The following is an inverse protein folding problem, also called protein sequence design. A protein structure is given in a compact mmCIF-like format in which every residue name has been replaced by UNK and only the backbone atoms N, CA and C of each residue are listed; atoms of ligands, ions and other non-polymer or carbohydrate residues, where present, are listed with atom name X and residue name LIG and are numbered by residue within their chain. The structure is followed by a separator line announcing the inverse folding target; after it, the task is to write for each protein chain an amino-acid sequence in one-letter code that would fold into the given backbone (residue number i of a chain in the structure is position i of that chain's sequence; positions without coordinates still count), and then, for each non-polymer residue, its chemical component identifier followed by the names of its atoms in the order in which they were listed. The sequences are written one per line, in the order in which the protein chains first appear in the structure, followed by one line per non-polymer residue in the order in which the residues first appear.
data_IF_033338030116
#
_entry.id   IF_033338030116
#
_cell.length_a   1.000
_cell.length_b   1.000
_cell.length_c   1.000
_cell.angle_alpha   90.00
_cell.angle_beta   90.00
_cell.angle_gamma   90.00
#
_symmetry.space_group_name_H-M   'P 1'
#
loop_
_entity.id
_entity.type
_entity.pdbx_description
1 polymer ?
#
# COMPACT_ATOMS: atom_id res chain seq x y z
N UNK A 1 4.46 19.59 -0.60
CA UNK A 1 4.62 17.91 -0.24
C UNK A 1 3.49 17.49 -0.46
N UNK A 2 2.95 16.34 -1.35
CA UNK A 2 2.34 15.37 -1.45
C UNK A 2 2.54 14.22 -0.38
N UNK A 3 1.56 13.03 0.57
CA UNK A 3 1.19 12.74 1.23
C UNK A 3 0.72 11.47 0.20
N UNK A 4 1.75 10.66 0.79
CA UNK A 4 0.87 9.19 -0.43
C UNK A 4 0.46 8.06 0.30
N UNK A 5 -0.90 7.29 0.54
CA UNK A 5 -0.89 6.52 1.49
C UNK A 5 -1.45 5.30 0.18
N UNK A 6 -0.69 4.22 0.67
CA UNK A 6 -0.76 2.92 -0.20
C UNK A 6 -1.34 1.85 0.09
N UNK A 7 -1.73 0.86 -0.50
CA UNK A 7 -1.88 -0.38 -0.06
C UNK A 7 -1.24 -1.80 -1.20
N UNK A 8 -0.66 -2.04 -1.02
CA UNK A 8 -0.41 -3.57 -1.47
C UNK A 8 -0.46 -4.97 -0.80
N UNK A 9 -0.48 -5.55 -1.67
CA UNK A 9 -0.48 -6.93 -1.70
C UNK A 9 0.26 -8.18 -1.95
N UNK A 10 0.87 -8.56 -1.02
CA UNK A 10 1.95 -9.92 -0.41
C UNK A 10 1.98 -11.00 -1.09
N UNK A 11 2.57 -11.55 -1.62
CA UNK A 11 2.19 -13.03 -1.91
C UNK A 11 1.86 -13.84 -1.51
N UNK A 12 1.87 -13.79 -0.16
CA UNK A 12 1.24 -14.61 1.06
C UNK A 12 -0.31 -13.90 0.96
N UNK A 13 -1.17 -13.32 0.05
CA UNK A 13 -2.45 -12.32 0.30
C UNK A 13 -2.60 -11.92 1.42
N UNK A 14 -1.14 -11.81 2.55
CA UNK A 14 -1.29 -10.22 3.16
C UNK A 14 -1.41 -9.05 2.49
N UNK A 15 -2.03 -8.25 3.24
CA UNK A 15 -2.46 -6.68 2.73
C UNK A 15 -1.43 -5.63 3.46
N UNK A 16 -0.50 -5.04 3.07
CA UNK A 16 0.48 -3.80 3.77
C UNK A 16 0.07 -3.06 3.39
N UNK A 17 -0.25 -1.53 4.52
CA UNK A 17 -1.09 -0.44 4.33
C UNK A 17 -0.15 0.40 4.90
N UNK A 18 0.53 1.59 4.27
CA UNK A 18 1.42 2.37 4.36
C UNK A 18 1.23 3.75 3.75
N UNK A 19 1.75 5.28 4.40
CA UNK A 19 1.82 5.73 3.51
C UNK A 19 3.62 6.94 3.71
N UNK A 20 3.42 7.33 2.86
CA UNK A 20 5.17 8.02 2.41
C UNK A 20 4.64 9.08 1.51
N UNK A 21 6.21 10.13 1.61
CA UNK A 21 5.94 11.33 0.91
C UNK A 21 6.91 10.79 -0.47
N UNK A 22 7.36 9.61 -0.22
CA UNK A 22 8.25 8.62 -1.62
C UNK A 22 7.89 7.61 -2.02
N UNK A 23 6.48 7.49 -2.95
CA UNK A 23 6.37 6.69 -2.73
C UNK A 23 7.02 5.79 -4.10
N UNK A 24 7.46 6.65 -4.89
CA UNK A 24 7.90 6.01 -6.81
C UNK A 24 9.30 5.16 -5.67
N UNK A 25 9.97 6.18 -5.13
CA UNK A 25 11.15 5.86 -4.53
C UNK A 25 11.10 4.73 -3.00
N UNK A 26 9.76 4.47 -2.86
CA UNK A 26 9.79 3.41 -2.08
C UNK A 26 9.75 2.09 -2.45
N UNK A 27 8.51 2.27 -3.74
CA UNK A 27 8.28 1.13 -4.87
C UNK A 27 9.26 0.04 -5.30
N UNK A 28 10.51 1.13 -5.76
CA UNK A 28 11.49 1.00 -6.78
C UNK A 28 12.57 -0.44 -5.25
N UNK A 29 12.40 0.52 -4.19
CA UNK A 29 13.14 -0.46 -3.05
C UNK A 29 12.77 -1.70 -2.32
N UNK A 30 11.64 -1.19 -2.69
CA UNK A 30 10.40 -3.03 -2.74
C UNK A 30 11.00 -4.14 -3.64
N UNK A 31 10.85 -3.60 -5.13
CA UNK A 31 10.93 -4.23 -6.12
C UNK A 31 12.37 -4.31 -6.15
N UNK A 32 13.62 -3.82 -5.97
CA UNK A 32 14.83 -4.05 -5.41
C UNK A 32 15.69 -5.35 -4.58
N UNK A 33 13.99 -5.55 -3.71
CA UNK A 33 14.09 -6.19 -2.38
C UNK A 33 15.03 -5.48 -1.11
N UNK A 34 15.45 -4.19 -0.99
CA UNK A 34 15.72 -3.21 -0.37
C UNK A 34 14.74 -3.04 0.46
N UNK A 35 13.44 -3.07 0.45
CA UNK A 35 12.46 -2.82 1.70
C UNK A 35 12.65 -3.41 2.64
N UNK A 36 13.23 -3.40 3.38
CA UNK A 36 13.39 -3.90 5.31
C UNK A 36 12.81 -5.68 5.51
N UNK A 37 13.90 -6.15 6.63
CA UNK A 37 13.31 -7.48 6.65
C UNK A 37 12.27 -7.96 6.44
N UNK A 38 11.35 -7.22 6.76
CA UNK A 38 9.96 -8.44 6.96
C UNK A 38 9.29 -8.18 5.14
N UNK A 39 9.96 -7.06 4.10
CA UNK A 39 9.47 -6.98 2.99
C UNK A 39 9.99 -7.79 2.06
N UNK A 40 11.29 -8.17 2.14
CA UNK A 40 12.50 -8.86 1.44
C UNK A 40 11.80 -10.41 0.96
N UNK A 41 11.47 -10.54 2.16
CA UNK A 41 10.93 -12.32 2.27
C UNK A 41 9.14 -12.22 1.41
N UNK A 42 8.56 -11.57 1.86
CA UNK A 42 7.23 -11.64 1.29
C UNK A 42 6.55 -10.90 0.08
N UNK A 43 7.70 -10.88 -0.67
CA UNK A 43 7.56 -10.34 -2.45
C UNK A 43 6.47 -9.37 -2.42
N UNK A 44 6.24 -7.98 -2.23
CA UNK A 44 5.11 -6.58 -2.26
C UNK A 44 4.84 -7.32 -4.15
N UNK A 45 4.05 -8.07 -4.41
CA UNK A 45 3.12 -8.60 -5.57
C UNK A 45 2.60 -7.11 -6.59
N UNK A 46 1.57 -6.65 -5.85
CA UNK A 46 0.90 -5.68 -6.53
C UNK A 46 0.33 -4.64 -5.53
N UNK A 47 0.54 -3.30 -6.41
CA UNK A 47 -0.48 -1.99 -5.52
C UNK A 47 -2.09 -1.99 -5.90
N UNK A 48 -2.49 -2.60 -4.66
CA UNK A 48 -3.70 -2.62 -4.86
C UNK A 48 -4.54 -1.28 -5.20
N UNK A 49 -4.18 -0.04 -4.22
CA UNK A 49 -4.94 1.49 -4.15
C UNK A 49 -3.45 2.36 -3.65
N UNK A 50 -3.60 3.65 -4.40
CA UNK A 50 -2.90 4.62 -3.87
C UNK A 50 -3.57 5.86 -3.96
N UNK A 51 -3.63 6.40 -3.38
CA UNK A 51 -3.96 7.84 -3.20
C UNK A 51 -3.41 9.19 -2.45
N UNK A 52 -2.94 9.59 -3.18
CA UNK A 52 -2.75 11.45 -2.74
C UNK A 52 -2.96 12.78 -1.66
N UNK A 53 -2.48 12.50 -1.26
CA UNK A 53 -3.05 13.91 -0.08
C UNK A 53 -2.19 15.04 -0.14
N UNK A 54 -2.93 15.97 0.41
CA UNK A 54 -2.07 17.30 0.36
C UNK A 54 -1.79 17.43 1.76
N UNK A 55 -1.68 16.71 2.90
CA UNK A 55 -1.72 16.94 4.12
C UNK A 55 -1.56 15.44 4.52
N UNK A 56 -0.11 15.28 5.87
CA UNK A 56 -0.16 14.15 6.57
C UNK A 56 -1.02 13.45 6.93
N UNK A 57 -1.88 14.14 7.49
CA UNK A 57 -3.35 14.05 8.60
C UNK A 57 -4.36 13.03 7.81
N UNK A 58 -4.57 13.62 6.29
CA UNK A 58 -5.49 13.06 5.44
C UNK A 58 -4.83 11.65 5.00
N UNK A 59 -3.35 11.17 4.60
CA UNK A 59 -2.91 10.38 4.44
C UNK A 59 -2.51 9.17 5.55
N UNK A 60 -2.59 9.61 7.28
CA UNK A 60 -2.78 8.91 8.29
C UNK A 60 -4.28 8.08 8.33
N UNK A 61 -4.94 8.90 8.29
CA UNK A 61 -6.56 9.05 8.25
C UNK A 61 -7.12 7.85 6.99
N UNK A 62 -6.29 8.03 5.87
CA UNK A 62 -6.73 7.08 4.80
C UNK A 62 -6.19 5.42 5.45
N UNK A 63 -4.50 5.95 5.24
CA UNK A 63 -4.23 4.30 5.85
C UNK A 63 -4.52 3.66 7.21
N UNK A 64 -5.41 4.52 8.06
CA UNK A 64 -5.69 3.92 9.21
C UNK A 64 -7.14 3.32 8.87
N UNK A 65 -8.05 3.85 8.26
CA UNK A 65 -8.86 3.48 7.42
C UNK A 65 -8.79 2.31 6.18
N UNK A 66 -8.06 2.04 5.72
CA UNK A 66 -7.68 1.00 4.68
C UNK A 66 -6.92 -0.18 6.15
N UNK A 67 -6.24 -0.22 6.97
CA UNK A 67 -6.13 -1.07 7.92
C UNK A 67 -6.90 -1.69 8.30
N UNK A 68 -8.47 -0.95 8.79
CA UNK A 68 -8.77 -1.55 9.40
C UNK A 68 -10.52 -2.38 8.33
N UNK A 69 -9.93 -2.33 7.40
CA UNK A 69 -11.08 -2.67 6.20
C UNK A 69 -10.69 -4.31 6.31
N UNK A 70 -12.24 -5.25 6.23
CA UNK A 70 -12.00 -6.51 6.06
C UNK A 70 -11.12 -6.76 4.84
N UNK A 71 -11.02 -8.29 4.68
CA UNK A 71 -9.80 -8.89 3.96
C UNK A 71 -10.93 -8.80 2.78
N UNK A 72 -12.00 -9.21 2.64
CA UNK A 72 -13.04 -9.24 1.49
C UNK A 72 -13.50 -7.75 0.59
N UNK A 73 -13.53 -6.33 1.92
CA UNK A 73 -12.87 -5.11 1.17
C UNK A 73 -11.82 -5.25 0.49
N UNK A 74 -10.70 -5.83 0.73
CA UNK A 74 -9.13 -5.55 0.53
C UNK A 74 -9.63 -6.29 -1.14
N UNK A 75 -9.78 -7.44 -0.92
CA UNK A 75 -10.14 -8.47 -2.22
C UNK A 75 -10.80 -7.87 -3.34
N UNK A 76 -12.28 -6.90 -2.94
CA UNK A 76 -13.40 -6.55 -3.86
C UNK A 76 -12.37 -5.09 -4.36
N UNK A 77 -11.35 -4.20 -3.62
CA UNK A 77 -10.55 -2.83 -4.30
C UNK A 77 -9.59 -3.89 -5.60
N UNK A 78 -9.14 -5.00 -5.06
CA UNK A 78 -8.17 -5.57 -6.47
C UNK A 78 -9.33 -6.26 -7.64
N UNK A 79 -10.30 -6.64 -7.52
CA UNK A 79 -11.66 -7.41 -7.89
C UNK A 79 -12.12 -6.32 -8.66
N UNK A 80 -12.69 -5.35 -8.14
CA UNK A 80 -13.39 -4.17 -8.86
C UNK A 80 -12.41 -3.15 -9.14
N UNK A 81 -11.34 -3.15 -9.29
CA UNK A 81 -10.00 -2.38 -9.86
C UNK A 81 -10.33 -2.15 -11.52
N UNK A 82 -11.41 -2.99 -12.18
CA UNK A 82 -11.53 -2.90 -13.42
C UNK A 82 -13.39 -2.75 -13.78
N UNK A 83 -13.31 -0.92 -14.38
CA UNK A 83 -14.25 -0.86 -14.79
C UNK A 83 -13.97 1.04 -14.76
#
# INVERSE_FOLDING_TARGET
MAFHAYLLRCSDGSFYADHTDHLESRLAQHQMGLGGSYTAPRRLVALVLMESFGTRDEALTAERRSKNWSRAKKQALIEGGAN
#
